data_IF_701037243644
#
_entry.id   IF_701037243644
#
_cell.length_a   1.000
_cell.length_b   1.000
_cell.length_c   1.000
_cell.angle_alpha   90.00
_cell.angle_beta   90.00
_cell.angle_gamma   90.00
#
_symmetry.space_group_name_H-M   'P 1'
#
loop_
_entity.id
_entity.type
_entity.pdbx_description
1 polymer ?
#
# COMPACT_ATOMS: atom_id res chain seq x y z
N UNK A 1 15.83 -14.27 -5.91
CA UNK A 1 15.68 -15.29 -4.89
C UNK A 1 14.68 -15.21 -4.01
N UNK A 2 13.86 -15.80 -3.93
CA UNK A 2 12.42 -15.83 -2.72
C UNK A 2 12.74 -16.19 -1.68
N UNK A 3 12.53 -15.08 -0.69
CA UNK A 3 12.85 -15.36 0.74
C UNK A 3 12.16 -16.26 1.69
N UNK A 4 12.69 -17.42 2.43
CA UNK A 4 12.17 -18.50 2.91
C UNK A 4 11.46 -18.00 4.11
N UNK A 5 11.69 -16.97 4.83
CA UNK A 5 11.75 -17.06 5.99
C UNK A 5 11.85 -15.30 6.55
N UNK A 6 11.32 -14.69 7.52
CA UNK A 6 12.17 -13.05 7.69
C UNK A 6 12.03 -13.13 9.55
N UNK A 7 12.75 -12.55 9.80
CA UNK A 7 12.96 -12.02 11.27
C UNK A 7 12.54 -10.54 11.29
N UNK A 8 11.46 -10.69 11.69
CA UNK A 8 10.58 -9.13 12.51
C UNK A 8 11.42 -8.43 13.83
N UNK A 9 11.81 -7.48 13.60
CA UNK A 9 13.03 -6.87 14.84
C UNK A 9 11.95 -5.71 14.90
N UNK A 10 12.32 -4.55 16.26
CA UNK A 10 11.53 -4.41 17.02
C UNK A 10 10.35 -4.16 17.71
N UNK A 11 10.24 -2.91 18.67
CA UNK A 11 9.06 -3.31 19.18
C UNK A 11 7.38 -3.43 18.40
N UNK A 12 6.84 -3.75 19.55
CA UNK A 12 5.18 -4.16 19.23
C UNK A 12 4.41 -3.07 19.54
N UNK A 13 3.82 -2.29 18.35
CA UNK A 13 2.50 -0.84 19.18
C UNK A 13 1.14 -1.48 19.05
N UNK A 14 0.58 -1.69 20.57
CA UNK A 14 -0.86 -2.08 20.34
C UNK A 14 -1.38 -1.05 20.49
N UNK A 15 -2.42 -1.20 19.27
CA UNK A 15 -3.05 0.17 18.98
C UNK A 15 -4.45 0.25 19.85
N UNK A 16 -4.32 -0.14 21.05
CA UNK A 16 -5.58 -0.09 22.28
C UNK A 16 -6.51 1.35 22.52
N UNK A 17 -7.55 1.08 22.59
CA UNK A 17 -8.75 2.16 22.83
C UNK A 17 -8.38 2.85 24.58
N UNK A 18 -7.54 2.37 25.31
CA UNK A 18 -6.93 2.92 27.16
C UNK A 18 -5.62 4.03 25.93
N UNK A 19 -6.11 5.08 26.56
CA UNK A 19 -4.67 6.15 26.18
C UNK A 19 -3.97 6.28 26.48
N UNK A 20 -3.52 5.33 27.87
CA UNK A 20 -2.61 6.07 29.15
C UNK A 20 -1.90 4.37 29.15
N UNK A 21 -2.29 3.58 28.25
CA UNK A 21 -1.21 2.50 27.79
C UNK A 21 -0.68 2.69 26.46
N UNK A 22 -1.35 3.43 25.43
CA UNK A 22 -0.78 4.32 24.10
C UNK A 22 0.34 4.94 24.58
N UNK A 23 0.31 6.04 25.30
CA UNK A 23 1.04 6.57 25.64
C UNK A 23 2.16 6.11 26.35
N UNK A 24 2.07 5.28 27.21
CA UNK A 24 2.83 4.18 28.01
C UNK A 24 4.01 3.59 26.71
N UNK A 25 3.53 3.12 26.40
CA UNK A 25 3.91 2.08 24.79
C UNK A 25 5.04 3.42 23.81
N UNK A 26 4.34 4.93 23.88
CA UNK A 26 5.37 5.65 22.91
C UNK A 26 6.19 5.91 23.80
N UNK A 27 5.97 6.15 25.27
CA UNK A 27 7.05 6.45 25.85
C UNK A 27 8.43 5.51 26.18
N UNK A 28 8.03 4.25 25.90
CA UNK A 28 9.07 3.35 25.61
C UNK A 28 8.93 1.76 25.94
N UNK A 29 7.67 1.76 26.78
CA UNK A 29 7.36 0.46 27.89
C UNK A 29 6.80 -0.19 26.79
N UNK A 30 6.83 -1.67 27.17
CA UNK A 30 6.72 -2.51 25.90
C UNK A 30 4.97 -2.89 26.60
N UNK A 31 3.84 -4.08 25.87
CA UNK A 31 3.03 -4.26 26.48
C UNK A 31 2.87 -5.76 26.52
N UNK A 32 2.78 -6.50 27.32
CA UNK A 32 2.29 -7.89 26.75
C UNK A 32 1.03 -7.75 25.92
N UNK A 33 1.34 -8.76 25.16
CA UNK A 33 0.06 -8.77 24.35
C UNK A 33 -1.37 -9.63 25.07
N UNK A 34 -2.32 -9.00 25.35
CA UNK A 34 -4.01 -9.46 26.06
C UNK A 34 -4.54 -9.41 25.47
N UNK A 35 -5.18 -10.84 24.68
CA UNK A 35 -6.62 -11.30 24.30
C UNK A 35 -7.73 -10.19 24.60
N UNK A 36 -7.75 -9.84 26.19
CA UNK A 36 -8.94 -9.35 26.66
C UNK A 36 -8.44 -7.75 26.62
N UNK A 37 -7.70 -7.48 26.02
CA UNK A 37 -7.32 -5.78 25.64
C UNK A 37 -8.58 -5.25 24.51
N UNK A 38 -8.80 -3.78 24.60
CA UNK A 38 -9.64 -3.39 23.37
C UNK A 38 -8.75 -2.60 22.52
N UNK A 39 -8.68 -3.69 21.55
CA UNK A 39 -7.87 -2.97 20.04
C UNK A 39 -9.06 -1.82 19.45
N UNK A 40 -8.39 -0.39 19.15
CA UNK A 40 -9.04 0.36 18.08
C UNK A 40 -9.51 -0.57 16.81
N UNK A 41 -10.83 -0.38 16.36
CA UNK A 41 -11.22 -0.56 15.18
C UNK A 41 -11.29 -0.35 14.61
N UNK A 42 -11.81 0.42 13.11
CA UNK A 42 -12.22 1.08 11.98
C UNK A 42 -11.12 1.95 11.87
N UNK A 43 -9.60 1.46 12.33
CA UNK A 43 -8.92 2.76 11.74
C UNK A 43 -8.72 3.37 10.46
N UNK A 44 -9.01 4.18 10.15
CA UNK A 44 -9.02 4.72 8.42
C UNK A 44 -8.06 4.92 7.93
N UNK A 45 -7.95 4.98 6.69
CA UNK A 45 -6.88 5.78 6.03
C UNK A 45 -6.35 7.27 6.26
N UNK A 46 -7.72 8.18 6.70
CA UNK A 46 -7.08 9.12 6.86
C UNK A 46 -7.03 9.58 8.92
N UNK A 47 -7.13 8.46 9.15
CA UNK A 47 -6.62 8.47 10.97
C UNK A 47 -4.79 8.07 10.80
N UNK A 48 -4.55 6.79 9.89
CA UNK A 48 -3.50 6.81 9.26
C UNK A 48 -2.26 8.18 8.94
N UNK A 49 -3.30 8.39 7.85
CA UNK A 49 -2.33 9.61 7.22
C UNK A 49 -3.69 10.91 6.45
N UNK A 50 -3.30 11.94 7.48
CA UNK A 50 -4.29 12.48 7.36
C UNK A 50 -4.09 13.54 5.83
N UNK A 51 -5.64 13.79 5.13
CA UNK A 51 -5.31 14.63 3.71
C UNK A 51 -4.46 15.92 3.96
N UNK A 52 -4.09 16.60 4.92
CA UNK A 52 -3.38 17.23 4.78
C UNK A 52 -1.72 16.91 4.66
N UNK A 53 -1.65 15.56 5.18
CA UNK A 53 0.04 14.83 5.30
C UNK A 53 0.43 14.06 3.84
N UNK A 54 -0.94 14.00 3.21
CA UNK A 54 -0.60 13.30 1.97
C UNK A 54 -0.28 14.20 0.60
N UNK A 55 0.09 15.80 0.96
CA UNK A 55 0.82 16.78 0.41
C UNK A 55 2.25 16.34 0.23
N UNK A 56 2.83 15.35 1.08
CA UNK A 56 4.00 14.85 1.11
C UNK A 56 3.84 13.23 0.34
N UNK A 57 4.71 13.10 -0.39
CA UNK A 57 4.65 11.55 -1.27
C UNK A 57 6.50 11.09 -0.95
N UNK A 58 7.43 11.42 -0.02
CA UNK A 58 8.39 10.74 -0.15
C UNK A 58 8.40 10.13 1.24
N UNK A 59 9.66 9.94 2.23
CA UNK A 59 9.70 9.79 3.69
C UNK A 59 9.17 10.32 4.66
N UNK A 60 8.87 11.38 4.14
CA UNK A 60 8.28 12.40 5.07
C UNK A 60 7.37 12.24 5.48
N UNK A 61 6.77 11.01 5.22
CA UNK A 61 5.08 10.37 5.60
C UNK A 61 5.39 10.01 6.43
N UNK A 62 6.33 9.34 7.02
CA UNK A 62 6.52 8.65 7.89
C UNK A 62 6.80 9.57 10.02
N UNK A 63 7.26 10.71 9.38
CA UNK A 63 7.10 11.26 10.21
C UNK A 63 5.40 11.64 10.98
N UNK A 64 4.62 11.50 10.14
CA UNK A 64 2.93 11.97 10.07
C UNK A 64 2.31 10.89 10.78
N UNK A 65 3.12 9.39 10.50
CA UNK A 65 2.50 8.26 10.49
C UNK A 65 1.35 7.99 12.16
N UNK A 66 -0.33 7.60 11.57
CA UNK A 66 -0.77 7.51 12.78
C UNK A 66 -1.33 9.13 13.55
N UNK A 67 -0.77 10.03 13.11
CA UNK A 67 -1.09 11.42 13.84
C UNK A 67 -2.51 11.84 13.67
N UNK A 68 -3.53 10.85 12.80
CA UNK A 68 -5.13 11.27 13.15
C UNK A 68 -5.42 10.18 13.72
N UNK A 69 -5.08 9.54 14.36
CA UNK A 69 -5.55 8.01 15.39
C UNK A 69 -6.47 9.28 16.19
N UNK A 70 -7.66 8.89 16.19
CA UNK A 70 -8.74 9.08 17.32
C UNK A 70 -7.97 9.29 18.76
N UNK A 71 -8.17 9.99 19.54
CA UNK A 71 -7.65 10.39 20.82
C UNK A 71 -6.51 11.22 20.98
N UNK A 72 -5.93 11.31 19.67
CA UNK A 72 -4.39 12.62 19.78
C UNK A 72 -3.48 12.38 20.70
N UNK A 73 -2.96 10.98 21.10
CA UNK A 73 -1.89 10.23 21.69
C UNK A 73 -0.64 10.63 20.64
N UNK A 74 -0.55 9.96 19.65
CA UNK A 74 0.58 9.63 18.72
C UNK A 74 -0.16 10.80 18.10
N UNK A 75 1.83 11.68 17.89
CA UNK A 75 2.37 12.93 17.70
C UNK A 75 3.35 12.64 16.55
N UNK A 76 3.38 13.94 16.19
CA UNK A 76 4.67 13.58 15.18
C UNK A 76 6.02 13.20 15.26
N UNK A 77 6.40 12.06 14.15
CA UNK A 77 7.83 11.39 14.63
C UNK A 77 7.67 10.13 16.10
N UNK A 78 6.60 10.02 16.82
CA UNK A 78 6.47 8.84 17.69
C UNK A 78 6.34 7.54 17.37
N UNK A 79 5.87 7.15 16.16
CA UNK A 79 5.95 5.91 15.15
C UNK A 79 7.46 5.74 14.94
N UNK A 80 7.67 6.70 13.98
CA UNK A 80 9.01 6.73 13.50
C UNK A 80 10.46 6.53 14.71
N UNK A 81 10.26 7.30 15.56
CA UNK A 81 11.13 7.26 16.95
C UNK A 81 11.02 5.90 17.70
N UNK A 82 9.83 5.29 18.11
CA UNK A 82 9.34 4.56 18.87
C UNK A 82 10.41 3.46 18.32
N UNK A 83 10.68 2.98 17.52
CA UNK A 83 11.64 1.40 16.90
C UNK A 83 10.48 0.85 16.88
N UNK A 84 9.43 1.18 16.30
CA UNK A 84 8.04 -0.33 15.91
C UNK A 84 8.33 -0.76 15.18
N UNK A 85 8.61 -2.60 14.86
CA UNK A 85 8.77 -3.06 14.07
C UNK A 85 7.07 -3.89 13.62
N UNK A 86 5.94 -3.89 14.52
CA UNK A 86 4.67 -4.55 14.37
C UNK A 86 3.89 -3.41 14.99
N UNK A 87 2.91 -2.95 14.19
CA UNK A 87 1.48 -2.38 14.85
C UNK A 87 0.31 -3.37 14.98
N UNK A 88 -0.50 -4.12 16.06
CA UNK A 88 -1.50 -4.21 16.25
C UNK A 88 -2.97 -3.82 16.46
N UNK A 89 -3.79 -3.98 15.67
CA UNK A 89 -5.19 -3.16 15.69
C UNK A 89 -6.56 -4.04 15.96
N UNK A 90 -7.50 -3.66 16.01
CA UNK A 90 -9.06 -4.41 15.65
C UNK A 90 -8.99 -4.91 14.69
N UNK A 91 -10.85 -4.57 14.45
CA UNK A 91 -11.25 -4.67 12.78
C UNK A 91 -11.00 -3.74 12.33
N UNK A 92 -11.10 -4.10 10.93
CA UNK A 92 -11.09 -3.14 9.98
C UNK A 92 -9.78 -1.91 9.94
N UNK A 93 -9.10 -2.77 9.84
CA UNK A 93 -7.51 -1.75 9.79
C UNK A 93 -7.42 -1.07 8.58
N UNK A 94 -7.03 0.07 8.09
CA UNK A 94 -7.02 0.48 6.52
C UNK A 94 -8.25 1.07 5.86
N UNK A 95 -9.79 1.16 6.78
CA UNK A 95 -10.73 1.53 6.27
C UNK A 95 -10.86 2.79 5.76
N UNK A 96 -11.88 3.14 4.68
CA UNK A 96 -11.92 4.20 3.99
C UNK A 96 -11.21 4.24 2.59
N UNK A 97 -10.83 5.73 2.01
CA UNK A 97 -10.56 5.93 0.85
C UNK A 97 -8.90 5.34 0.57
N UNK A 98 -8.53 4.85 -0.92
CA UNK A 98 -8.09 4.20 -1.77
C UNK A 98 -6.48 4.92 -1.08
N UNK A 99 -5.55 5.09 -0.18
CA UNK A 99 -4.69 5.45 -0.04
C UNK A 99 -3.00 4.89 0.05
N UNK A 100 -2.22 4.85 -0.75
CA UNK A 100 -0.84 3.79 -0.51
C UNK A 100 -0.06 5.21 0.23
N UNK A 101 -0.45 6.21 0.26
CA UNK A 101 0.28 6.91 1.53
C UNK A 101 0.66 6.17 2.94
N UNK A 102 -0.99 5.47 3.35
CA UNK A 102 -1.34 5.11 4.62
C UNK A 102 0.08 3.91 4.73
N UNK A 103 -0.41 2.45 4.29
CA UNK A 103 1.03 1.54 4.42
C UNK A 103 2.19 2.09 3.86
N UNK A 104 2.09 3.37 3.34
CA UNK A 104 3.79 3.41 3.02
C UNK A 104 4.47 4.48 4.18
N UNK A 105 3.79 5.03 4.81
CA UNK A 105 3.79 6.32 6.17
C UNK A 105 4.74 4.59 7.43
N UNK A 106 3.50 3.77 7.31
CA UNK A 106 4.27 2.85 8.35
C UNK A 106 5.26 2.15 7.73
N UNK A 107 5.34 1.76 6.92
CA UNK A 107 6.57 0.74 6.22
C UNK A 107 7.90 1.42 6.46
N UNK A 108 7.71 3.61 6.15
CA UNK A 108 9.13 4.22 6.12
C UNK A 108 9.11 4.40 7.60
N UNK A 109 8.20 4.40 8.59
CA UNK A 109 8.64 4.82 9.74
C UNK A 109 8.93 3.32 10.77
N UNK A 110 9.60 2.58 9.88
CA UNK A 110 10.36 1.03 10.01
C UNK A 110 9.25 -0.23 10.31
N UNK A 111 8.26 -0.13 10.64
CA UNK A 111 6.68 -1.10 10.56
C UNK A 111 6.94 -1.96 9.51
N UNK A 112 7.63 -3.40 9.91
CA UNK A 112 7.66 -4.83 9.13
C UNK A 112 6.57 -5.87 8.80
N UNK A 113 5.52 -5.64 9.79
CA UNK A 113 4.08 -6.19 10.14
C UNK A 113 3.45 -5.47 10.56
N UNK A 114 2.03 -5.72 10.08
CA UNK A 114 0.45 -5.48 10.79
C UNK A 114 -0.20 -6.45 10.60
N UNK A 115 -0.40 -6.66 12.05
CA UNK A 115 -1.66 -7.66 12.74
C UNK A 115 -2.83 -7.07 13.16
N UNK A 116 -3.78 -7.46 12.86
CA UNK A 116 -5.28 -6.48 12.84
C UNK A 116 -6.20 -8.30 12.95
N UNK A 117 -7.48 -7.76 13.66
CA UNK A 117 -8.53 -8.49 13.57
C UNK A 117 -8.97 -9.43 12.40
N UNK A 118 -9.14 -7.87 11.22
CA UNK A 118 -9.59 -7.70 10.12
C UNK A 118 -8.61 -6.42 9.50
N UNK A 119 -8.55 -6.86 8.06
CA UNK A 119 -7.70 -5.69 7.12
C UNK A 119 -8.40 -5.24 6.10
N UNK A 120 -9.12 -4.33 5.70
CA UNK A 120 -9.43 -3.79 4.60
C UNK A 120 -8.46 -4.05 3.49
N UNK A 121 -9.39 -4.73 2.17
CA UNK A 121 -9.14 -5.04 0.96
C UNK A 121 -8.35 -4.40 0.20
N UNK A 122 -8.46 -3.06 0.46
CA UNK A 122 -7.62 -2.71 -0.80
C UNK A 122 -5.99 -2.19 0.22
N UNK A 123 -6.34 -2.01 1.96
CA UNK A 123 -5.08 -1.53 2.35
C UNK A 123 -4.50 -2.93 2.41
N UNK A 124 -4.23 -3.59 2.14
CA UNK A 124 -4.46 -5.41 2.45
C UNK A 124 -3.26 -5.33 1.50
N UNK A 125 -4.00 -5.20 0.07
CA UNK A 125 -3.11 -5.12 -1.02
C UNK A 125 -2.27 -3.81 -1.55
N UNK A 126 -2.17 -2.75 -0.72
CA UNK A 126 -1.39 -1.49 -0.75
C UNK A 126 -0.10 -2.10 0.02
N UNK A 127 -0.49 -2.88 0.91
CA UNK A 127 0.96 -3.32 1.88
C UNK A 127 1.48 -4.32 1.01
N UNK A 128 0.98 -5.33 0.62
CA UNK A 128 1.17 -6.54 -0.02
C UNK A 128 2.07 -5.88 -1.24
N UNK A 129 1.87 -4.50 -1.95
CA UNK A 129 2.40 -4.22 -3.42
C UNK A 129 3.81 -3.60 -2.56
N UNK A 130 3.80 -2.90 -1.60
CA UNK A 130 5.21 -1.88 -1.41
C UNK A 130 6.25 -2.91 -0.24
N UNK A 131 5.33 -4.71 -0.06
CA UNK A 131 6.19 -4.92 0.69
C UNK A 131 6.08 -5.32 2.08
N UNK A 132 4.86 -4.12 2.93
CA UNK A 132 4.60 -3.93 4.36
C UNK A 132 3.68 -5.80 4.44
N UNK A 133 4.49 -6.76 5.65
CA UNK A 133 3.58 -7.39 5.74
C UNK A 133 2.34 -7.65 6.60
N UNK A 134 1.19 -8.14 6.33
CA UNK A 134 -0.06 -8.46 7.10
C UNK A 134 -0.41 -9.56 7.47
N UNK A 135 -0.90 -9.91 9.05
CA UNK A 135 -1.37 -11.04 9.13
C UNK A 135 -2.72 -10.60 10.13
N UNK A 136 -3.61 -11.68 10.18
CA UNK A 136 -4.82 -11.74 10.80
C UNK A 136 -4.61 -12.77 12.23
N UNK A 137 -3.62 -13.25 12.39
CA UNK A 137 -2.63 -14.39 13.27
C UNK A 137 -2.41 -13.46 14.24
N UNK A 138 -2.49 -13.81 15.23
CA UNK A 138 -2.19 -13.02 17.14
C UNK A 138 -1.13 -13.93 17.11
N UNK A 139 -1.19 -15.22 16.93
CA UNK A 139 -0.14 -16.06 17.61
C UNK A 139 0.76 -15.64 17.39
N UNK A 140 1.26 -14.84 15.71
CA UNK A 140 2.51 -14.42 15.55
C UNK A 140 3.51 -13.91 16.56
N UNK A 141 2.82 -12.85 17.59
CA UNK A 141 3.22 -12.00 18.49
C UNK A 141 3.68 -12.57 19.25
N UNK A 142 3.84 -13.66 20.35
CA UNK A 142 4.61 -14.90 20.91
C UNK A 142 6.15 -15.09 19.96
N UNK A 143 5.92 -15.76 19.11
CA UNK A 143 6.86 -16.00 17.96
C UNK A 143 7.55 -15.07 17.86
N UNK A 144 6.98 -13.81 17.51
CA UNK A 144 8.13 -12.50 16.83
C UNK A 144 8.90 -12.04 18.78
N UNK A 145 8.08 -12.58 19.70
CA UNK A 145 8.78 -11.74 20.81
C UNK A 145 9.90 -12.45 21.18
N UNK A 146 9.92 -14.02 21.07
CA UNK A 146 10.68 -15.03 21.18
C UNK A 146 11.86 -15.14 20.31
N UNK A 147 11.51 -14.12 19.30
CA UNK A 147 12.72 -13.67 18.28
C UNK A 147 13.01 -14.82 17.26
N UNK A 148 11.77 -15.83 16.80
CA UNK A 148 11.79 -16.53 15.88
C UNK A 148 12.05 -15.82 14.57
N UNK A 149 12.76 -16.85 13.75
CA UNK A 149 12.50 -16.65 12.31
C UNK A 149 10.74 -17.02 11.56
N UNK A 150 9.98 -16.11 10.84
CA UNK A 150 9.19 -16.43 10.31
C UNK A 150 8.81 -16.50 9.33
N UNK A 151 8.44 -17.95 8.92
CA UNK A 151 8.33 -18.38 7.49
C UNK A 151 7.35 -17.66 6.61
N UNK A 152 7.69 -17.13 5.47
CA UNK A 152 6.89 -15.84 5.06
C UNK A 152 5.70 -16.23 4.05
N UNK A 153 5.27 -18.26 4.02
CA UNK A 153 4.20 -18.64 4.08
C UNK A 153 3.01 -18.56 5.00
N UNK A 154 3.68 -17.68 6.25
CA UNK A 154 2.77 -17.12 7.05
C UNK A 154 1.82 -15.97 6.87
N UNK A 155 2.26 -15.23 5.93
CA UNK A 155 1.82 -14.08 5.24
C UNK A 155 0.92 -14.28 3.69
N UNK A 156 1.34 -15.16 3.18
CA UNK A 156 0.50 -15.74 1.96
C UNK A 156 -0.67 -16.41 2.43
N UNK A 157 -1.16 -17.04 3.55
CA UNK A 157 -2.42 -18.14 3.32
C UNK A 157 -3.52 -17.51 3.10
N UNK A 158 -4.52 -18.46 2.43
CA UNK A 158 -5.66 -17.35 1.69
C UNK A 158 -5.32 -16.64 0.70
N UNK A 159 -4.45 -15.76 0.14
CA UNK A 159 -4.15 -15.39 -1.10
C UNK A 159 -4.08 -15.90 -2.60
N UNK A 160 -4.29 -15.72 -3.58
CA UNK A 160 -4.34 -16.30 -4.79
C UNK A 160 -3.02 -16.01 -4.94
N UNK A 161 -2.56 -16.88 -6.34
CA UNK A 161 -1.15 -17.59 -6.46
C UNK A 161 -0.49 -16.68 -6.98
N UNK A 162 -0.50 -15.47 -7.32
CA UNK A 162 -0.35 -14.03 -8.09
C UNK A 162 0.13 -12.83 -6.45
N UNK A 163 -0.56 -12.99 -5.68
CA UNK A 163 -0.58 -11.79 -4.49
C UNK A 163 0.66 -13.01 -3.76
N UNK A 164 0.50 -13.92 -3.51
CA UNK A 164 1.21 -15.01 -3.06
C UNK A 164 2.61 -14.77 -3.45
N UNK A 165 2.70 -14.76 -4.71
CA UNK A 165 4.45 -14.49 -5.48
C UNK A 165 4.60 -13.01 -5.22
N UNK A 166 3.91 -12.08 -4.82
CA UNK A 166 4.26 -10.62 -4.90
C UNK A 166 4.80 -10.52 -3.46
N UNK A 167 4.12 -11.04 -2.04
CA UNK A 167 4.78 -10.82 -1.22
C UNK A 167 5.79 -11.72 -0.93
N UNK A 168 6.30 -12.78 -1.29
CA UNK A 168 7.43 -13.87 -1.30
C UNK A 168 8.83 -13.19 -2.00
N UNK A 169 8.52 -12.12 -3.22
CA UNK A 169 9.48 -11.65 -3.66
C UNK A 169 9.59 -9.86 -3.33
N UNK A 170 8.97 -9.82 -1.98
CA UNK A 170 8.98 -8.51 -1.17
C UNK A 170 8.76 -7.72 -1.89
N UNK A 171 7.05 -7.58 -2.56
CA UNK A 171 6.25 -6.69 -2.93
C UNK A 171 6.47 -6.42 -4.28
N UNK A 172 5.69 -5.75 -5.35
CA UNK A 172 4.98 -5.58 -6.71
C UNK A 172 6.15 -5.49 -7.23
N UNK A 173 7.00 -4.43 -7.16
CA UNK A 173 8.27 -3.89 -8.32
C UNK A 173 8.82 -4.80 -8.20
N UNK A 174 9.46 -5.99 -6.93
CA UNK A 174 10.69 -6.76 -6.99
C UNK A 174 9.88 -8.12 -7.88
N UNK A 175 8.47 -8.50 -7.40
CA UNK A 175 7.61 -9.36 -8.31
C UNK A 175 7.93 -9.32 -9.84
N UNK A 176 7.73 -7.43 -10.29
CA UNK A 176 7.64 -7.29 -11.93
C UNK A 176 9.02 -7.87 -12.39
N UNK A 177 10.04 -7.55 -12.07
CA UNK A 177 11.54 -7.42 -12.10
C UNK A 177 11.72 -8.61 -12.38
N UNK A 178 11.07 -9.88 -11.62
CA UNK A 178 11.35 -11.16 -11.86
C UNK A 178 10.64 -11.95 -12.83
N UNK A 179 9.31 -11.41 -13.18
CA UNK A 179 9.24 -11.82 -13.97
C UNK A 179 9.81 -11.37 -15.81
N UNK A 180 9.85 -9.54 -15.36
CA UNK A 180 10.85 -9.01 -16.71
C UNK A 180 12.00 -9.70 -17.32
N UNK A 181 12.97 -10.02 -15.87
CA UNK A 181 14.13 -11.12 -16.38
C UNK A 181 13.41 -12.79 -16.28
N UNK A 182 12.35 -13.06 -16.42
CA UNK A 182 11.73 -14.45 -17.07
C UNK A 182 12.02 -15.36 -15.90
N UNK A 183 12.01 -14.94 -14.85
CA UNK A 183 12.12 -15.81 -13.48
C UNK A 183 10.86 -16.73 -12.93
N UNK A 184 9.94 -15.81 -12.93
CA UNK A 184 8.59 -15.87 -12.46
C UNK A 184 7.85 -15.77 -14.28
N UNK A 185 6.45 -16.88 -13.69
CA UNK A 185 5.38 -16.05 -14.94
C UNK A 185 3.99 -16.36 -14.00
N UNK A 186 3.03 -16.04 -14.20
CA UNK A 186 1.68 -16.12 -13.83
C UNK A 186 1.57 -17.35 -14.39
N UNK A 187 0.56 -17.44 -13.45
CA UNK A 187 -0.20 -18.87 -14.01
C UNK A 187 -1.30 -19.11 -14.60
N UNK A 188 -1.36 -19.76 -15.74
CA UNK A 188 -1.80 -19.82 -16.51
C UNK A 188 -3.44 -19.84 -16.19
N UNK A 189 -4.28 -19.34 -17.21
CA UNK A 189 -6.22 -19.29 -16.98
C UNK A 189 -6.61 -20.41 -17.89
N UNK A 190 -6.85 -21.84 -16.82
CA UNK A 190 -7.62 -22.84 -17.31
C UNK A 190 -9.03 -23.35 -16.94
N UNK A 191 -9.22 -22.48 -17.18
CA UNK A 191 -11.01 -21.76 -16.98
C UNK A 191 -11.58 -22.55 -18.67
N UNK A 192 -12.30 -23.54 -18.48
CA UNK A 192 -12.76 -23.89 -20.05
C UNK A 192 -14.03 -23.30 -19.92
N UNK A 193 -14.21 -23.20 -21.35
CA UNK A 193 -15.66 -22.53 -22.05
C UNK A 193 -16.57 -22.76 -20.83
N UNK A 194 -17.22 -21.71 -20.88
CA UNK A 194 -18.39 -21.61 -19.89
C UNK A 194 -19.50 -20.50 -20.05
N UNK A 195 -20.60 -20.60 -19.88
CA UNK A 195 -21.22 -18.87 -19.42
C UNK A 195 -20.70 -18.09 -18.61
N UNK A 196 -20.88 -17.19 -18.91
CA UNK A 196 -20.24 -15.88 -18.43
C UNK A 196 -21.24 -14.47 -18.16
N UNK A 197 -20.88 -13.81 -17.30
CA UNK A 197 -21.23 -12.37 -16.79
C UNK A 197 -21.26 -11.39 -17.89
N UNK A 198 -21.23 -9.85 -17.79
CA UNK A 198 -20.62 -9.00 -18.51
C UNK A 198 -19.63 -8.73 -18.18
N UNK A 199 -19.25 -8.95 -16.89
CA UNK A 199 -18.31 -8.75 -16.45
C UNK A 199 -16.63 -9.87 -16.82
N UNK A 200 -16.93 -10.81 -16.28
CA UNK A 200 -16.16 -12.03 -16.96
C UNK A 200 -15.93 -11.90 -18.15
N UNK A 201 -16.97 -11.78 -19.32
CA UNK A 201 -16.90 -11.45 -20.41
C UNK A 201 -15.44 -10.73 -21.06
N UNK A 202 -15.52 -9.10 -20.08
CA UNK A 202 -14.90 -8.11 -20.27
C UNK A 202 -13.58 -8.08 -19.88
N UNK A 203 -13.34 -9.13 -18.76
CA UNK A 203 -12.00 -9.72 -18.08
C UNK A 203 -11.71 -10.92 -19.10
N UNK A 204 -12.65 -11.83 -19.19
CA UNK A 204 -11.68 -12.70 -20.57
C UNK A 204 -10.97 -11.93 -21.88
N UNK A 205 -11.71 -11.29 -21.93
CA UNK A 205 -11.36 -10.76 -23.11
C UNK A 205 -10.01 -10.02 -23.35
N UNK A 206 -10.10 -9.02 -22.45
CA UNK A 206 -8.62 -8.77 -21.76
C UNK A 206 -7.72 -9.40 -21.01
N UNK A 207 -8.08 -10.48 -20.76
CA UNK A 207 -6.96 -11.42 -20.29
C UNK A 207 -5.65 -11.89 -20.78
N UNK A 208 -4.74 -11.53 -20.50
CA UNK A 208 -2.88 -11.77 -21.16
C UNK A 208 -3.38 -12.86 -21.21
N UNK A 209 -3.14 -13.68 -22.17
CA UNK A 209 -2.97 -15.31 -23.24
C UNK A 209 -1.64 -15.27 -23.18
N UNK A 210 -0.62 -14.56 -23.68
CA UNK A 210 0.58 -14.60 -23.69
C UNK A 210 1.28 -13.29 -23.53
N UNK A 211 1.83 -13.37 -22.66
CA UNK A 211 3.19 -11.66 -22.09
C UNK A 211 3.93 -11.54 -23.08
N UNK A 212 4.57 -12.16 -23.92
CA UNK A 212 5.82 -12.37 -25.03
C UNK A 212 5.28 -11.66 -26.14
N UNK A 213 4.01 -12.45 -26.74
CA UNK A 213 3.53 -12.18 -28.31
C UNK A 213 2.22 -11.01 -28.18
N UNK A 214 2.05 -10.41 -26.72
CA UNK A 214 0.58 -9.48 -26.51
C UNK A 214 -0.44 -10.04 -26.82
N UNK A 215 -0.54 -11.24 -26.36
CA UNK A 215 -1.39 -12.06 -27.09
C UNK A 215 -2.97 -11.91 -25.83
N UNK A 216 -3.96 -11.24 -26.26
CA UNK A 216 -5.31 -11.05 -25.65
C UNK A 216 -6.23 -12.15 -25.78
N UNK A 217 -7.33 -12.60 -24.58
CA UNK A 217 -8.57 -13.84 -24.92
C UNK A 217 -8.10 -14.44 -24.17
N UNK A 218 -8.70 -15.17 -22.95
CA UNK A 218 -9.01 -16.27 -22.78
C UNK A 218 -10.02 -17.20 -23.04
N UNK A 219 -10.76 -18.28 -23.03
CA UNK A 219 -11.78 -18.70 -23.03
C UNK A 219 -12.86 -18.56 -22.48
N UNK A 220 -12.51 -18.67 -21.47
CA UNK A 220 -13.38 -18.03 -19.92
C UNK A 220 -12.59 -17.61 -18.44
N UNK A 221 -13.43 -16.98 -18.25
CA UNK A 221 -12.77 -16.86 -16.15
C UNK A 221 -13.93 -17.39 -15.51
N UNK A 222 -13.55 -16.99 -14.11
CA UNK A 222 -14.62 -17.39 -13.12
C UNK A 222 -13.84 -16.66 -11.57
N UNK A 223 -14.83 -16.83 -10.88
CA UNK A 223 -14.35 -16.26 -9.69
C UNK A 223 -13.25 -17.53 -8.68
N UNK A 224 -11.62 -16.60 -8.60
CA UNK A 224 -10.87 -17.01 -7.79
C UNK A 224 -9.86 -17.66 -8.84
N UNK A 225 -10.47 -17.26 -9.96
CA UNK A 225 -9.12 -17.13 -10.89
C UNK A 225 -8.19 -16.06 -10.99
N UNK A 226 -6.59 -15.87 -11.04
CA UNK A 226 -5.36 -15.38 -10.64
C UNK A 226 -4.94 -14.64 -12.00
N UNK A 227 -5.36 -13.62 -12.82
CA UNK A 227 -4.77 -13.26 -14.09
C UNK A 227 -4.26 -11.97 -14.33
N UNK A 228 -3.47 -11.76 -15.16
CA UNK A 228 -3.75 -10.43 -15.77
C UNK A 228 -4.27 -10.11 -16.41
N UNK A 229 -4.76 -8.88 -16.46
CA UNK A 229 -5.42 -7.89 -17.56
C UNK A 229 -4.69 -6.67 -18.67
N UNK A 230 -5.23 -6.63 -19.59
CA UNK A 230 -4.66 -5.64 -19.97
C UNK A 230 -5.71 -4.09 -19.78
N UNK A 231 -5.72 -2.93 -19.60
CA UNK A 231 -6.02 -1.86 -19.01
C UNK A 231 -5.98 -1.09 -20.50
N UNK A 232 -7.14 -0.36 -21.04
CA UNK A 232 -7.38 0.18 -22.06
C UNK A 232 -7.70 1.89 -21.85
N UNK A 233 -7.34 1.73 -20.98
CA UNK A 233 -7.91 3.18 -20.50
C UNK A 233 -7.17 3.49 -18.78
N UNK A 234 -5.83 4.00 -18.72
CA UNK A 234 -5.10 4.41 -17.01
C UNK A 234 -5.41 5.56 -16.99
N UNK A 235 -5.77 6.33 -15.33
CA UNK A 235 -5.62 7.95 -15.44
C UNK A 235 -4.77 7.57 -13.84
N UNK A 236 -4.64 8.69 -13.77
CA UNK A 236 -3.69 9.05 -12.31
C UNK A 236 -4.01 10.71 -12.35
N UNK A 237 -4.55 11.20 -10.56
CA UNK A 237 -4.15 12.42 -10.65
C UNK A 237 -3.15 12.95 -9.58
N UNK A 238 -3.25 14.51 -8.67
CA UNK A 238 -2.23 14.80 -8.74
C UNK A 238 -1.73 14.64 -7.70
N UNK A 239 -2.63 14.00 -7.11
CA UNK A 239 -2.48 14.02 -5.55
C UNK A 239 -1.56 12.09 -5.59
N UNK A 240 -1.78 11.05 -6.41
CA UNK A 240 -1.18 10.38 -6.55
C UNK A 240 0.03 9.98 -7.57
N UNK A 241 0.42 10.70 -8.69
CA UNK A 241 1.14 10.56 -9.84
C UNK A 241 2.44 11.23 -9.08
N UNK A 242 2.73 11.96 -8.33
CA UNK A 242 4.19 12.30 -7.43
C UNK A 242 4.52 10.66 -6.91
N UNK A 243 3.60 10.23 -6.10
CA UNK A 243 4.08 8.89 -5.38
C UNK A 243 4.65 7.97 -5.77
N UNK A 244 3.46 7.65 -6.95
CA UNK A 244 3.84 6.94 -8.18
C UNK A 244 5.20 6.89 -8.73
N UNK A 245 5.50 8.15 -9.31
CA UNK A 245 6.65 8.52 -9.76
C UNK A 245 7.51 7.97 -9.07
N UNK A 246 7.77 8.52 -7.61
CA UNK A 246 8.87 8.33 -6.81
C UNK A 246 9.19 6.70 -6.83
N UNK A 247 7.80 5.65 -6.54
CA UNK A 247 7.98 4.68 -6.35
C UNK A 247 8.44 3.68 -7.46
N UNK A 248 7.85 4.34 -9.09
CA UNK A 248 8.30 3.33 -10.49
C UNK A 248 9.80 3.68 -10.62
N UNK A 249 10.21 5.17 -9.68
CA UNK A 249 11.68 5.04 -10.10
C UNK A 249 12.83 4.43 -9.37
N UNK A 250 12.27 4.37 -7.92
CA UNK A 250 12.88 3.38 -6.99
C UNK A 250 12.67 2.33 -7.34
N UNK A 251 11.71 1.50 -8.24
CA UNK A 251 11.42 0.24 -8.34
C UNK A 251 12.45 -0.44 -9.67
N UNK A 252 12.50 0.61 -10.91
CA UNK A 252 12.55 0.28 -12.12
C UNK A 252 14.24 1.17 -12.63
N UNK A 253 14.14 2.38 -11.67
CA UNK A 253 15.62 3.03 -12.00
C UNK A 253 14.85 4.48 -12.84
N UNK A 254 15.98 5.14 -12.93
CA UNK A 254 15.18 6.79 -12.95
C UNK A 254 14.91 6.80 -14.57
N UNK A 255 15.48 5.81 -15.84
CA UNK A 255 15.21 5.83 -17.14
C UNK A 255 13.99 4.96 -17.09
N UNK A 256 13.21 4.31 -16.36
CA UNK A 256 12.25 4.00 -16.36
C UNK A 256 10.76 4.38 -17.11
N UNK A 257 10.29 3.76 -18.40
CA UNK A 257 9.34 4.14 -19.14
C UNK A 257 7.88 3.16 -18.98
N UNK A 258 6.77 4.55 -18.67
CA UNK A 258 5.53 4.38 -18.76
C UNK A 258 4.96 3.34 -20.20
N UNK A 259 5.13 2.23 -20.40
CA UNK A 259 4.42 1.36 -21.56
C UNK A 259 3.16 2.31 -22.01
N UNK A 260 2.63 2.47 -23.48
CA UNK A 260 1.72 2.59 -24.19
C UNK A 260 1.06 3.85 -23.29
N UNK A 261 2.01 5.04 -23.21
CA UNK A 261 1.76 6.22 -22.82
C UNK A 261 0.16 6.96 -23.07
N UNK A 262 -0.09 6.21 -24.73
CA UNK A 262 -1.43 7.20 -24.91
C UNK A 262 -2.75 6.62 -24.51
N UNK A 263 -2.85 5.40 -23.80
CA UNK A 263 -3.73 5.29 -22.99
C UNK A 263 -3.61 5.62 -21.60
N UNK A 264 -3.08 6.33 -20.68
CA UNK A 264 -2.66 7.64 -19.49
C UNK A 264 -3.16 8.94 -20.01
N UNK A 265 -3.78 8.83 -18.92
CA UNK A 265 -4.44 10.32 -18.87
C UNK A 265 -4.33 10.82 -17.24
N UNK A 266 -3.38 11.85 -17.64
CA UNK A 266 -3.67 12.86 -16.08
C UNK A 266 -4.08 13.81 -16.02
N UNK A 267 -4.33 14.37 -14.64
CA UNK A 267 -5.64 15.42 -15.01
C UNK A 267 -5.09 16.23 -13.29
N UNK A 268 -5.89 17.14 -12.96
CA UNK A 268 -6.20 17.99 -11.87
C UNK A 268 -7.73 17.41 -11.29
N UNK A 269 -7.91 17.50 -10.06
CA UNK A 269 -9.27 17.90 -9.55
C UNK A 269 -8.86 17.83 -7.81
N UNK A 270 -8.10 17.64 -7.21
CA UNK A 270 -8.45 17.32 -6.07
C UNK A 270 -7.69 18.56 -5.43
N UNK A 271 -6.97 19.02 -5.85
CA UNK A 271 -6.00 20.25 -5.33
C UNK A 271 -6.33 21.68 -5.54
N UNK A 272 -7.18 22.15 -6.72
CA UNK A 272 -7.78 23.17 -7.66
C UNK A 272 -7.95 24.23 -7.35
N UNK A 273 -8.53 24.05 -5.95
CA UNK A 273 -9.71 25.12 -5.49
C UNK A 273 -8.60 25.24 -3.76
N UNK A 274 -7.49 24.55 -3.87
CA UNK A 274 -7.18 24.63 -2.33
C UNK A 274 -7.00 25.48 -1.05
N UNK A 275 -6.18 26.86 -2.12
CA UNK A 275 -5.59 27.80 -1.92
C UNK A 275 -6.67 28.45 -1.10
N UNK A 276 -8.24 28.02 -1.62
CA UNK A 276 -9.32 29.01 -1.07
C UNK A 276 -10.05 28.59 0.30
N UNK A 277 -8.86 26.96 0.27
CA UNK A 277 -10.30 26.66 1.73
C UNK A 277 -8.84 26.15 2.71
N UNK A 278 -7.64 25.99 2.36
CA UNK A 278 -6.78 25.38 3.67
C UNK A 278 -7.56 26.47 4.63
N UNK A 279 -6.83 26.18 5.90
CA UNK A 279 -6.82 26.91 7.07
C UNK A 279 -5.91 27.42 7.14
N UNK A 280 -5.55 28.56 8.06
CA UNK A 280 -4.18 29.42 8.35
C UNK A 280 -3.33 28.51 8.84
N UNK A 281 -3.31 27.69 9.93
CA UNK A 281 -2.65 26.78 10.28
C UNK A 281 -1.86 25.97 9.77
N UNK A 282 -2.33 25.41 8.67
CA UNK A 282 -2.06 25.05 7.45
C UNK A 282 -1.01 25.51 6.55
N UNK A 283 -1.59 26.51 6.22
CA UNK A 283 -0.72 28.05 5.28
C UNK A 283 0.70 28.13 6.03
N UNK A 284 0.60 28.40 7.19
CA UNK A 284 1.87 28.55 8.31
C UNK A 284 3.09 27.48 8.44
N UNK A 285 2.76 25.97 8.29
CA UNK A 285 3.15 25.11 7.83
C UNK A 285 4.11 24.91 6.69
N UNK A 286 3.49 25.47 5.68
CA UNK A 286 4.45 25.65 4.58
C UNK A 286 3.37 24.79 3.61
N UNK A 287 2.18 23.95 4.08
CA UNK A 287 1.64 23.38 3.10
C UNK A 287 1.00 23.44 1.67
N UNK A 288 0.77 25.26 1.61
CA UNK A 288 0.48 25.60 0.10
C UNK A 288 1.56 25.50 -0.73
N UNK A 289 2.80 25.30 -0.34
CA UNK A 289 3.79 25.25 -1.46
C UNK A 289 4.25 23.90 -1.61
N UNK A 290 3.53 23.07 -0.43
CA UNK A 290 3.91 21.46 -0.97
C UNK A 290 2.81 20.84 -1.61
N UNK A 291 1.74 21.67 -1.65
CA UNK A 291 0.78 20.68 -2.55
C UNK A 291 1.05 21.18 -3.65
N UNK A 292 1.35 22.57 -4.16
CA UNK A 292 1.18 23.28 -5.25
C UNK A 292 2.54 22.31 -6.11
N UNK A 293 3.69 21.54 -5.08
CA UNK A 293 4.94 20.85 -5.95
C UNK A 293 4.12 19.96 -6.41
N UNK A 294 3.08 19.54 -5.66
CA UNK A 294 2.45 17.95 -6.27
C UNK A 294 1.98 18.27 -7.49
N UNK A 295 1.26 19.56 -8.32
CA UNK A 295 1.19 19.74 -9.59
C UNK A 295 2.53 19.66 -10.62
N UNK A 296 3.52 20.34 -9.92
CA UNK A 296 4.86 20.51 -10.71
C UNK A 296 5.09 19.24 -11.23
N UNK A 297 5.26 18.40 -10.01
CA UNK A 297 5.73 16.89 -9.95
C UNK A 297 4.72 15.75 -11.62
N UNK A 298 3.56 16.09 -11.12
CA UNK A 298 2.86 15.38 -12.20
C UNK A 298 2.71 16.10 -13.50
N UNK A 299 3.31 17.32 -13.91
CA UNK A 299 3.62 18.26 -14.94
C UNK A 299 5.02 17.36 -16.07
N UNK A 300 5.39 17.47 -14.66
CA UNK A 300 7.18 16.56 -14.90
C UNK A 300 7.31 15.66 -15.51
N UNK A 301 6.57 14.84 -14.57
CA UNK A 301 5.86 12.96 -15.05
C UNK A 301 5.20 12.66 -16.27
N UNK A 302 4.18 13.71 -16.57
CA UNK A 302 3.65 13.58 -17.93
C UNK A 302 4.27 14.01 -19.11
N UNK A 303 5.18 15.17 -19.45
CA UNK A 303 6.10 15.39 -20.08
C UNK A 303 7.23 14.37 -20.24
N UNK A 304 7.93 13.54 -18.92
CA UNK A 304 8.67 12.72 -19.37
C UNK A 304 8.29 11.39 -19.87
N UNK A 305 7.22 11.38 -19.79
CA UNK A 305 6.70 9.82 -20.39
C UNK A 305 5.39 10.12 -21.82
N UNK A 306 5.63 11.28 -22.38
CA UNK A 306 4.46 11.64 -23.22
C UNK A 306 2.94 11.26 -22.79
N UNK A 307 2.55 11.82 -21.61
CA UNK A 307 1.61 11.30 -21.15
C UNK A 307 0.34 12.41 -21.33
N UNK A 308 -1.06 12.10 -21.86
CA UNK A 308 -1.88 13.05 -21.77
C UNK A 308 -2.29 14.26 -20.54
N UNK A 309 -1.83 14.83 -20.03
CA UNK A 309 -2.36 15.93 -18.87
C UNK A 309 -3.69 17.00 -19.59
N UNK A 310 -4.69 16.57 -18.62
CA UNK A 310 -5.52 18.05 -18.67
C UNK A 310 -5.87 18.56 -17.41
N UNK A 311 -6.31 20.49 -17.66
CA UNK A 311 -6.01 20.58 -17.03
C UNK A 311 -4.91 21.73 -16.70
#
# INVERSE_FOLDING_TARGET
MTQRSIRITGRILQLTEDQDLLKQQLAGEDLQFDPARKLIDNISTDEITPGWVCYYFDETLANYSLVGLRGGVVQKDDLKGGGFGVIVSGKSKGCGSSRETAPYSELKAGVQLVIAESIEKIYGQNCQNIGLLTSTDFSLLERIQRGEDIPISEFTKGLDPISAQIVECGGLFAYNRARMAGEISPPAVSTAARPMTLCEKIIARHAIADAKTGQLGVPAVKPGDALFVRTDVRFSHEYVTPMADSLFRAGFGQDAKVMEPESVFAFRDHLTFLELVMPEQHKQMGLAEQAQSLKTVQEGFSKRHGIRLYG
#
